data_IF_004535121061
#
_entry.id   IF_004535121061
#
_cell.length_a   1.000
_cell.length_b   1.000
_cell.length_c   1.000
_cell.angle_alpha   90.00
_cell.angle_beta   90.00
_cell.angle_gamma   90.00
#
_symmetry.space_group_name_H-M   'P 1'
#
loop_
_entity.id
_entity.type
_entity.pdbx_description
1 polymer ?
#
# COMPACT_ATOMS: atom_id res chain seq x y z
N UNK A 1 36.98 13.22 -6.71
CA UNK A 1 35.90 13.21 -6.90
C UNK A 1 35.27 11.95 -6.22
N UNK A 2 34.24 11.50 -6.11
CA UNK A 2 33.72 9.96 -5.72
C UNK A 2 32.84 10.03 -7.21
N UNK A 3 33.38 8.77 -7.77
CA UNK A 3 32.77 8.78 -9.04
C UNK A 3 31.24 8.10 -8.91
N UNK A 4 29.96 8.23 -9.11
CA UNK A 4 28.51 7.90 -8.87
C UNK A 4 28.02 7.39 -10.29
N UNK A 5 27.59 6.54 -10.17
CA UNK A 5 27.50 5.66 -12.03
C UNK A 5 25.91 6.04 -12.06
N UNK A 6 25.42 5.77 -13.41
CA UNK A 6 24.16 6.22 -14.28
C UNK A 6 23.33 5.26 -13.09
N UNK A 7 23.31 3.94 -13.13
CA UNK A 7 22.88 3.32 -11.88
C UNK A 7 22.11 3.44 -10.45
N UNK A 8 23.64 3.82 -10.04
CA UNK A 8 23.46 4.35 -8.83
C UNK A 8 22.66 5.54 -7.90
N UNK A 9 22.93 6.53 -9.19
CA UNK A 9 21.40 7.59 -9.53
C UNK A 9 19.91 7.43 -9.72
N UNK A 10 19.70 6.40 -10.56
CA UNK A 10 18.53 6.32 -10.73
C UNK A 10 17.91 5.29 -9.69
N UNK A 11 18.57 4.24 -9.04
CA UNK A 11 18.55 3.77 -7.42
C UNK A 11 17.79 4.94 -6.70
N UNK A 12 18.85 6.13 -6.20
CA UNK A 12 18.47 7.21 -5.54
C UNK A 12 17.27 7.67 -5.71
N UNK A 13 16.94 8.07 -6.81
CA UNK A 13 15.67 8.72 -7.80
C UNK A 13 14.44 7.79 -7.16
N UNK A 14 14.57 6.50 -7.72
CA UNK A 14 13.43 5.54 -7.13
C UNK A 14 13.36 5.40 -5.99
N UNK A 15 14.34 5.65 -4.38
CA UNK A 15 14.41 5.79 -3.73
C UNK A 15 13.43 6.57 -3.19
N UNK A 16 13.97 7.86 -3.53
CA UNK A 16 13.22 9.38 -3.37
C UNK A 16 11.84 9.02 -3.79
N UNK A 17 11.47 8.54 -4.90
CA UNK A 17 10.05 8.23 -5.32
C UNK A 17 9.30 7.19 -4.61
N UNK A 18 10.03 6.00 -3.65
CA UNK A 18 9.50 5.28 -2.73
C UNK A 18 8.78 5.96 -1.38
N UNK A 19 9.85 7.06 -0.72
CA UNK A 19 9.65 7.23 0.33
C UNK A 19 8.58 8.53 0.29
N UNK A 20 8.20 9.31 -1.07
CA UNK A 20 7.55 10.18 -1.53
C UNK A 20 5.82 9.45 -1.33
N UNK A 21 5.87 8.21 -2.19
CA UNK A 21 4.84 7.21 -2.39
C UNK A 21 4.30 6.41 -0.41
N UNK A 22 5.28 6.81 0.46
CA UNK A 22 5.03 6.05 1.63
C UNK A 22 4.32 7.73 2.55
N UNK A 23 5.18 8.40 2.26
CA UNK A 23 4.37 9.34 2.97
C UNK A 23 3.03 10.05 2.05
N UNK A 24 2.64 9.54 1.09
CA UNK A 24 1.55 9.71 1.22
C UNK A 24 0.43 9.10 1.53
N UNK A 25 0.60 7.70 1.75
CA UNK A 25 0.08 6.24 2.09
C UNK A 25 0.00 6.60 3.69
N UNK A 26 0.77 7.35 4.33
CA UNK A 26 1.17 7.90 6.29
C UNK A 26 -0.12 9.00 6.27
N UNK A 27 0.32 9.81 5.27
CA UNK A 27 -1.06 10.78 5.44
C UNK A 27 -2.37 10.47 5.73
N UNK A 28 -2.54 9.72 4.68
CA UNK A 28 -3.97 9.15 4.23
C UNK A 28 -4.16 8.52 5.49
N UNK A 29 -3.61 7.53 5.98
CA UNK A 29 -3.60 6.49 7.22
C UNK A 29 -4.01 7.55 8.57
N UNK A 30 -3.16 8.43 8.97
CA UNK A 30 -3.19 9.86 9.64
C UNK A 30 -4.29 10.48 10.09
N UNK A 31 -5.36 10.58 8.62
CA UNK A 31 -6.11 11.27 8.49
C UNK A 31 -7.33 10.46 8.97
N UNK A 32 -7.34 9.64 8.67
CA UNK A 32 -8.62 8.26 8.80
C UNK A 32 -8.31 8.23 10.44
N UNK A 33 -7.02 7.53 10.80
CA UNK A 33 -7.02 7.47 12.49
C UNK A 33 -7.38 8.69 13.17
N UNK A 34 -6.80 9.93 12.85
CA UNK A 34 -7.60 10.92 13.35
C UNK A 34 -9.19 11.12 13.52
N UNK A 35 -9.39 11.46 12.32
CA UNK A 35 -11.03 11.42 11.94
C UNK A 35 -11.66 10.53 13.19
N UNK A 36 -11.27 9.02 13.32
CA UNK A 36 -11.87 8.13 14.09
C UNK A 36 -11.93 8.43 15.64
N UNK A 37 -10.66 9.23 15.67
CA UNK A 37 -10.25 9.27 17.12
C UNK A 37 -11.72 10.81 17.27
N UNK A 38 -11.50 11.37 16.29
CA UNK A 38 -12.34 12.63 16.70
C UNK A 38 -13.58 12.66 16.74
N UNK A 39 -14.74 11.46 16.14
CA UNK A 39 -15.60 10.88 16.19
C UNK A 39 -16.06 10.47 17.33
N UNK A 40 -14.77 9.50 18.37
CA UNK A 40 -14.92 9.31 19.18
C UNK A 40 -15.31 10.26 20.63
N UNK A 41 -14.39 11.34 20.12
CA UNK A 41 -14.45 12.32 21.13
C UNK A 41 -15.97 12.98 21.10
N UNK A 42 -16.47 13.05 19.62
CA UNK A 42 -17.83 13.63 19.84
C UNK A 42 -18.53 13.28 20.60
N UNK A 43 -18.88 11.72 20.27
CA UNK A 43 -19.47 10.74 20.87
C UNK A 43 -19.80 10.95 21.88
N UNK A 44 -18.58 11.00 22.79
CA UNK A 44 -18.24 10.96 24.23
C UNK A 44 -18.50 12.21 24.81
N UNK A 45 -18.26 13.44 23.89
CA UNK A 45 -19.36 14.48 24.69
C UNK A 45 -20.92 14.80 24.81
N UNK A 46 -21.29 13.96 23.42
CA UNK A 46 -22.85 13.86 23.42
C UNK A 46 -22.98 13.19 24.38
N UNK A 47 -22.68 12.28 24.75
CA UNK A 47 -22.91 11.09 25.92
C UNK A 47 -22.77 12.04 27.72
N UNK A 48 -21.52 12.66 27.72
CA UNK A 48 -21.73 13.42 28.25
C UNK A 48 -22.31 14.60 28.94
N UNK A 49 -22.93 15.30 27.76
CA UNK A 49 -24.46 16.17 28.10
C UNK A 49 -24.95 16.16 27.87
N UNK A 50 -25.56 14.94 27.42
CA UNK A 50 -26.92 14.18 27.82
C UNK A 50 -27.29 13.32 29.20
N UNK A 51 -26.10 12.87 29.78
CA UNK A 51 -26.21 12.37 31.14
C UNK A 51 -26.17 13.40 32.34
N UNK A 52 -25.18 14.54 31.84
CA UNK A 52 -25.30 15.72 32.85
C UNK A 52 -27.37 16.03 32.81
N UNK A 53 -27.95 16.54 31.12
CA UNK A 53 -29.10 16.71 31.32
C UNK A 53 -30.29 15.99 32.24
N UNK A 54 -29.86 14.79 31.93
CA UNK A 54 -30.53 13.42 32.57
C UNK A 54 -30.57 13.59 33.94
N UNK A 55 -29.40 13.89 34.90
CA UNK A 55 -28.92 14.29 36.11
C UNK A 55 -29.64 15.28 36.47
N UNK A 56 -30.19 16.43 35.86
CA UNK A 56 -30.57 17.64 35.95
C UNK A 56 -32.11 17.02 35.75
N UNK A 57 -32.64 16.61 35.38
CA UNK A 57 -34.15 16.31 35.33
C UNK A 57 -34.78 15.25 36.39
N UNK A 58 -33.62 14.25 36.99
CA UNK A 58 -33.87 13.53 37.96
C UNK A 58 -33.80 14.30 39.64
N UNK A 59 -32.88 15.35 39.92
CA UNK A 59 -32.63 16.42 40.70
C UNK A 59 -34.13 16.84 41.24
N UNK A 60 -35.08 17.39 39.91
CA UNK A 60 -36.09 18.28 39.53
C UNK A 60 -37.13 16.82 40.44
N UNK A 61 -36.75 15.79 39.81
CA UNK A 61 -37.95 14.56 40.31
C UNK A 61 -38.08 14.65 41.86
N UNK A 62 -36.75 13.92 42.07
CA UNK A 62 -36.43 14.33 43.82
C UNK A 62 -36.53 15.45 44.22
N UNK A 63 -36.72 16.69 44.27
CA UNK A 63 -37.29 17.74 44.71
C UNK A 63 -38.19 17.90 44.88
N UNK A 64 -39.37 17.36 43.75
CA UNK A 64 -40.63 17.76 43.56
C UNK A 64 -41.32 16.27 44.60
N UNK A 65 -40.35 15.16 44.49
CA UNK A 65 -40.72 14.21 45.44
C UNK A 65 -41.04 15.17 46.99
N UNK A 66 -39.59 15.02 47.26
CA UNK A 66 -39.43 15.35 48.90
C UNK A 66 -40.44 16.93 49.03
N UNK A 67 -41.46 17.78 48.09
CA UNK A 67 -42.13 18.67 48.20
C UNK A 67 -43.53 17.79 48.30
N UNK A 68 -43.74 16.75 47.91
CA UNK A 68 -45.28 15.80 48.21
C UNK A 68 -44.96 15.55 49.50
N UNK A 69 -44.05 14.93 50.11
CA UNK A 69 -43.49 13.95 51.16
C UNK A 69 -43.74 15.11 51.99
N UNK A 70 -43.30 16.22 51.99
CA UNK A 70 -43.24 17.91 53.39
C UNK A 70 -45.11 18.33 53.31
N UNK A 71 -45.61 18.15 52.11
CA UNK A 71 -47.78 18.57 51.93
C UNK A 71 -48.26 16.92 52.77
N UNK A 72 -47.62 15.78 52.52
CA UNK A 72 -48.28 14.72 53.04
C UNK A 72 -48.10 14.80 54.53
N UNK A 73 -47.24 15.42 55.15
CA UNK A 73 -46.45 15.34 56.93
C UNK A 73 -47.34 16.68 57.32
N UNK A 74 -47.58 17.27 56.37
CA UNK A 74 -48.47 18.54 56.50
C UNK A 74 -49.90 18.12 56.90
N UNK A 75 -50.93 17.24 55.87
CA UNK A 75 -51.57 17.08 55.83
C UNK A 75 -52.00 15.81 57.24
N UNK A 76 -51.35 14.89 57.30
CA UNK A 76 -51.58 14.24 58.51
C UNK A 76 -51.29 15.01 59.83
N UNK A 77 -50.57 15.74 59.95
CA UNK A 77 -50.76 16.69 61.56
C UNK A 77 -51.91 17.29 61.41
N UNK A 78 -52.72 18.12 60.38
CA UNK A 78 -53.55 18.30 60.24
C UNK A 78 -55.00 17.50 60.87
N UNK A 79 -54.88 16.42 59.79
CA UNK A 79 -55.66 15.41 60.28
C UNK A 79 -55.87 15.05 62.00
N UNK A 80 -54.56 14.40 62.28
CA UNK A 80 -54.51 14.62 63.34
C UNK A 80 -54.91 15.27 64.51
N UNK A 81 -54.17 16.58 64.29
CA UNK A 81 -55.34 17.48 65.19
C UNK A 81 -56.75 17.73 65.26
N UNK A 82 -57.40 17.59 64.07
CA UNK A 82 -58.25 17.16 63.93
C UNK A 82 -59.55 16.16 64.59
N UNK A 83 -58.51 14.95 64.52
CA UNK A 83 -58.80 14.12 65.55
C UNK A 83 -58.69 14.35 66.77
N UNK A 84 -57.78 15.04 67.43
CA UNK A 84 -57.85 15.58 68.61
C UNK A 84 -58.77 15.75 69.17
N UNK A 85 -59.35 17.04 68.31
CA UNK A 85 -60.85 17.79 68.29
C UNK A 85 -62.11 17.21 68.68
N UNK A 86 -61.99 15.88 67.72
CA UNK A 86 -63.20 15.49 67.63
C UNK A 86 -63.20 14.40 68.57
N UNK A 87 -62.10 13.61 69.57
CA UNK A 87 -62.02 13.43 70.84
C UNK A 87 -62.06 14.38 71.26
N UNK A 88 -61.87 15.64 71.73
CA UNK A 88 -62.13 16.09 72.90
C UNK A 88 -63.70 16.73 73.08
N UNK A 89 -64.29 16.59 71.51
CA UNK A 89 -65.75 16.65 71.58
C UNK A 89 -66.38 15.58 72.01
N UNK A 90 -65.94 14.19 71.38
CA UNK A 90 -66.84 13.12 72.04
C UNK A 90 -66.65 13.03 73.40
N UNK A 91 -65.62 13.04 74.64
CA UNK A 91 -65.40 13.25 75.67
C UNK A 91 -66.12 14.04 76.42
N UNK A 92 -66.23 15.63 75.70
CA UNK A 92 -67.15 16.42 76.71
C UNK A 92 -68.39 15.91 76.28
N UNK A 93 -68.94 15.32 75.47
CA UNK A 93 -70.50 15.06 75.06
C UNK A 93 -70.55 14.01 76.41
N UNK A 94 -69.68 12.75 76.21
CA UNK A 94 -69.72 11.61 78.02
C UNK A 94 -69.86 12.10 78.89
N UNK A 95 -69.00 12.96 79.06
CA UNK A 95 -69.09 13.80 80.48
C UNK A 95 -70.66 14.67 80.65
N UNK A 96 -71.24 14.85 80.05
CA UNK A 96 -72.30 15.23 80.07
C UNK A 96 -73.39 14.95 80.90
N UNK A 97 -74.32 15.16 82.06
CA UNK A 97 -75.23 14.63 82.97
C UNK A 97 -76.41 14.18 82.29
N UNK A 98 -77.00 13.13 83.17
CA UNK A 98 -78.05 12.69 82.74
C UNK A 98 -79.18 14.10 82.34
N UNK A 99 -79.98 13.60 81.30
CA UNK A 99 -81.19 14.58 81.27
C UNK A 99 -82.81 14.86 83.03
N UNK A 100 -83.08 15.73 82.73
CA UNK A 100 -83.99 15.80 83.92
C UNK A 100 -85.03 14.17 84.00
N UNK A 101 -85.24 13.60 82.83
CA UNK A 101 -85.55 12.42 82.24
C UNK A 101 -85.17 10.82 82.67
N UNK A 102 -83.88 11.56 83.02
CA UNK A 102 -82.53 10.69 83.30
C UNK A 102 -82.19 9.50 82.31
N UNK A 103 -82.23 10.28 80.92
CA UNK A 103 -81.41 10.34 79.76
C UNK A 103 -80.01 10.44 79.98
N UNK A 104 -79.17 9.43 78.98
CA UNK A 104 -77.92 10.20 78.32
C UNK A 104 -77.88 10.87 77.41
N UNK A 105 -77.13 11.81 76.93
CA UNK A 105 -76.65 12.52 76.34
C UNK A 105 -76.67 11.27 74.69
N UNK A 106 -77.25 11.90 73.63
CA UNK A 106 -77.14 11.27 72.54
C UNK A 106 -75.86 11.79 71.61
N UNK A 107 -74.21 10.87 72.06
CA UNK A 107 -73.26 11.27 71.23
C UNK A 107 -72.92 10.67 69.93
N UNK A 108 -73.99 9.92 69.26
CA UNK A 108 -73.98 9.56 67.88
C UNK A 108 -73.51 10.24 66.50
N UNK A 109 -73.09 11.89 66.93
CA UNK A 109 -72.88 12.88 65.61
C UNK A 109 -71.36 12.68 66.37
N UNK A 110 -70.68 12.78 67.60
CA UNK A 110 -69.35 12.85 67.77
C UNK A 110 -68.24 11.62 67.49
N UNK A 111 -69.53 10.34 68.05
CA UNK A 111 -68.87 8.99 67.33
C UNK A 111 -68.76 9.29 65.82
N UNK A 112 -69.66 9.57 65.40
CA UNK A 112 -69.43 9.38 63.33
C UNK A 112 -68.07 10.50 63.29
N UNK A 113 -67.78 11.56 63.73
CA UNK A 113 -66.89 12.29 64.04
C UNK A 113 -65.67 12.22 63.82
N UNK A 114 -65.52 11.49 65.41
CA UNK A 114 -64.20 10.64 65.62
C UNK A 114 -63.88 9.72 64.50
N UNK A 115 -64.48 9.04 63.91
CA UNK A 115 -64.95 7.70 62.92
C UNK A 115 -64.42 8.40 61.60
N UNK A 116 -64.77 9.91 61.20
CA UNK A 116 -64.50 10.20 60.05
C UNK A 116 -62.77 11.01 60.10
N UNK A 117 -62.72 11.38 61.42
CA UNK A 117 -61.23 12.25 61.23
C UNK A 117 -60.00 11.07 61.07
N UNK A 118 -61.16 9.75 61.94
CA UNK A 118 -60.01 8.46 61.76
C UNK A 118 -59.63 7.77 60.74
N UNK A 119 -60.58 7.71 59.76
CA UNK A 119 -60.43 7.17 58.54
C UNK A 119 -59.54 8.56 57.43
N UNK A 120 -59.40 9.81 57.40
CA UNK A 120 -59.02 11.15 57.53
C UNK A 120 -57.28 10.56 57.82
N UNK A 121 -56.91 10.50 59.50
CA UNK A 121 -55.77 10.16 59.54
C UNK A 121 -55.04 9.21 58.76
N UNK A 122 -55.71 7.85 58.81
CA UNK A 122 -55.08 6.62 58.09
C UNK A 122 -55.29 6.52 56.26
N UNK A 123 -55.89 7.77 55.80
CA UNK A 123 -56.07 7.88 54.56
C UNK A 123 -54.20 8.59 54.40
N UNK A 124 -54.30 9.94 55.53
CA UNK A 124 -53.44 10.95 55.32
C UNK A 124 -52.01 10.02 55.64
N UNK A 125 -51.59 9.08 56.34
CA UNK A 125 -50.79 8.25 56.81
C UNK A 125 -50.61 7.22 55.43
N UNK A 126 -51.56 6.50 54.72
CA UNK A 126 -51.02 5.96 53.32
C UNK A 126 -50.59 7.20 52.12
N UNK A 127 -51.16 8.38 52.11
CA UNK A 127 -50.68 9.41 51.31
C UNK A 127 -49.20 9.27 51.75
N UNK A 128 -48.69 9.38 52.85
CA UNK A 128 -47.46 10.05 53.37
C UNK A 128 -46.32 8.50 52.86
N UNK A 129 -47.08 7.36 53.11
CA UNK A 129 -46.47 6.57 52.84
C UNK A 129 -46.13 6.17 51.43
N UNK A 130 -47.14 6.24 50.68
CA UNK A 130 -46.80 6.31 48.82
C UNK A 130 -45.72 7.08 48.74
N UNK A 131 -46.11 9.01 49.20
CA UNK A 131 -45.12 10.15 49.20
C UNK A 131 -43.45 9.60 49.53
N UNK A 132 -43.40 9.06 50.45
CA UNK A 132 -41.73 8.36 51.17
C UNK A 132 -41.38 7.47 50.10
N UNK A 133 -42.13 6.41 49.67
CA UNK A 133 -41.80 5.30 48.52
C UNK A 133 -41.32 5.85 47.26
N UNK A 134 -42.12 7.51 46.86
CA UNK A 134 -41.90 8.01 45.91
C UNK A 134 -40.36 8.74 45.65
N UNK A 135 -40.16 9.00 46.83
CA UNK A 135 -39.23 9.91 46.99
C UNK A 135 -37.62 8.97 47.04
N UNK A 136 -37.87 7.63 47.69
CA UNK A 136 -36.94 6.91 47.74
C UNK A 136 -36.49 6.62 46.83
N UNK A 137 -37.60 5.96 45.36
CA UNK A 137 -37.15 5.84 43.98
C UNK A 137 -36.34 7.04 43.48
N UNK A 138 -36.83 8.36 43.50
CA UNK A 138 -36.05 8.94 42.83
C UNK A 138 -35.34 9.55 43.18
N UNK A 139 -34.73 9.32 44.57
CA UNK A 139 -33.29 9.61 45.27
C UNK A 139 -32.53 8.47 44.45
N UNK A 140 -33.08 6.95 43.99
CA UNK A 140 -32.25 6.53 43.96
C UNK A 140 -31.82 6.26 42.22
N UNK A 141 -32.76 6.72 41.26
CA UNK A 141 -32.73 7.46 40.55
C UNK A 141 -31.63 8.43 40.35
N UNK A 142 -31.27 9.44 41.04
CA UNK A 142 -30.44 10.67 40.95
C UNK A 142 -29.15 10.26 40.96
N UNK A 143 -28.95 9.06 42.24
CA UNK A 143 -27.72 8.81 42.43
C UNK A 143 -27.19 7.94 41.50
N UNK A 144 -28.08 6.91 40.18
CA UNK A 144 -27.64 6.15 39.35
C UNK A 144 -27.39 7.13 38.19
N UNK A 145 -28.02 8.77 38.47
CA UNK A 145 -27.68 9.53 36.98
C UNK A 145 -26.12 10.17 37.32
N UNK A 146 -26.11 10.32 38.39
CA UNK A 146 -24.75 10.88 39.00
C UNK A 146 -23.46 9.42 38.57
N UNK A 147 -23.51 8.56 38.95
CA UNK A 147 -22.73 7.84 38.56
C UNK A 147 -22.85 7.27 36.74
N UNK A 148 -23.58 7.38 36.19
CA UNK A 148 -23.69 7.82 35.10
C UNK A 148 -22.76 8.46 34.23
N UNK A 149 -23.04 9.88 34.79
CA UNK A 149 -22.44 10.90 34.77
C UNK A 149 -20.96 10.79 34.50
N UNK A 150 -20.57 10.48 35.58
CA UNK A 150 -19.22 10.57 36.07
C UNK A 150 -18.21 9.21 35.15
N UNK A 151 -19.55 7.99 34.42
CA UNK A 151 -18.64 7.67 33.69
C UNK A 151 -18.52 8.16 32.41
N UNK A 152 -19.60 8.79 31.89
CA UNK A 152 -19.59 9.61 30.77
C UNK A 152 -18.98 10.73 30.63
N UNK A 153 -18.10 11.00 31.86
CA UNK A 153 -16.99 12.05 31.80
C UNK A 153 -15.43 11.51 31.37
N UNK A 154 -15.60 10.57 32.32
CA UNK A 154 -14.56 9.74 32.57
C UNK A 154 -13.69 9.21 31.05
N UNK A 155 -15.47 8.65 30.04
CA UNK A 155 -15.09 8.15 28.85
C UNK A 155 -14.97 9.38 27.85
N UNK A 156 -15.74 11.08 28.06
CA UNK A 156 -14.81 11.93 27.44
C UNK A 156 -13.62 11.97 27.56
N UNK A 157 -12.69 12.15 28.95
CA UNK A 157 -11.44 12.50 28.76
C UNK A 157 -10.32 11.63 28.37
N UNK A 158 -10.97 10.07 28.30
CA UNK A 158 -10.27 9.27 27.70
C UNK A 158 -10.10 9.90 26.15
N UNK A 159 -10.99 9.85 25.54
CA UNK A 159 -11.51 9.90 24.20
C UNK A 159 -10.20 11.51 23.81
N UNK A 160 -10.59 12.17 24.78
CA UNK A 160 -9.83 13.45 24.23
C UNK A 160 -8.12 13.41 24.60
N UNK A 161 -7.58 12.68 25.19
CA UNK A 161 -6.40 12.36 25.21
C UNK A 161 -6.22 11.34 24.12
N UNK A 162 -6.59 10.10 23.73
CA UNK A 162 -6.45 9.55 22.43
C UNK A 162 -6.68 10.17 21.54
N UNK A 163 -7.48 11.05 21.10
CA UNK A 163 -7.44 12.71 20.35
C UNK A 163 -6.23 13.17 20.14
N UNK A 164 -5.66 13.64 21.12
CA UNK A 164 -4.34 14.21 21.16
C UNK A 164 -3.16 13.78 20.77
N UNK A 165 -3.05 12.23 21.68
CA UNK A 165 -2.28 11.32 21.20
C UNK A 165 -1.74 10.87 19.47
N UNK A 166 -3.10 10.91 19.40
CA UNK A 166 -3.36 10.36 17.94
C UNK A 166 -2.89 11.56 16.77
N UNK A 167 -2.89 12.67 17.32
CA UNK A 167 -2.24 13.84 16.33
C UNK A 167 -1.21 14.01 16.29
N UNK A 168 -0.89 14.26 17.97
CA UNK A 168 0.78 14.11 18.53
C UNK A 168 1.70 12.81 17.15
N UNK A 169 1.27 11.93 17.68
CA UNK A 169 1.72 10.26 17.27
C UNK A 169 2.00 10.85 15.72
N UNK A 170 1.32 11.05 14.95
CA UNK A 170 0.75 11.55 13.27
C UNK A 170 1.77 12.30 13.26
N UNK A 171 1.68 13.94 13.63
CA UNK A 171 2.65 14.72 13.45
C UNK A 171 3.72 14.07 13.71
N UNK A 172 4.81 13.41 14.47
CA UNK A 172 5.74 13.03 14.94
C UNK A 172 6.59 12.12 13.69
N UNK A 173 5.54 10.80 13.35
CA UNK A 173 5.78 10.07 12.14
C UNK A 173 5.56 10.94 10.80
N UNK A 174 5.13 11.86 10.54
CA UNK A 174 4.84 12.47 9.62
C UNK A 174 6.54 13.76 9.09
N UNK A 175 6.56 14.18 10.13
CA UNK A 175 8.18 14.89 10.19
C UNK A 175 8.99 13.54 10.11
N UNK A 176 9.32 12.73 10.72
CA UNK A 176 10.23 12.22 10.21
C UNK A 176 10.37 11.22 8.79
N UNK A 177 9.08 11.19 8.60
CA UNK A 177 9.45 10.84 6.78
C UNK A 177 9.42 12.19 6.39
N UNK A 178 8.89 13.49 6.19
CA UNK A 178 9.63 14.72 5.89
C UNK A 178 11.20 14.67 5.87
N UNK A 179 11.71 14.88 6.97
CA UNK A 179 13.42 14.80 7.19
C UNK A 179 13.64 13.84 6.32
N UNK A 180 13.20 12.22 6.46
CA UNK A 180 13.82 11.28 5.37
C UNK A 180 13.93 12.01 4.26
N UNK A 181 12.73 12.08 3.56
CA UNK A 181 12.50 12.78 2.34
C UNK A 181 13.60 13.80 1.91
N UNK A 182 13.69 14.82 2.33
CA UNK A 182 14.73 15.95 2.82
C UNK A 182 16.37 15.35 2.46
N UNK A 183 16.86 15.13 3.07
CA UNK A 183 18.17 13.72 3.51
C UNK A 183 17.90 13.12 1.96
N UNK A 184 17.00 12.62 1.57
CA UNK A 184 17.39 11.78 0.35
C UNK A 184 16.89 12.64 -1.15
N UNK A 185 16.28 13.82 -0.95
CA UNK A 185 16.31 14.75 -2.14
C UNK A 185 17.22 15.38 -2.43
N UNK A 186 17.98 15.87 -1.13
CA UNK A 186 19.46 16.39 -1.04
C UNK A 186 20.78 15.67 -1.56
N UNK A 187 20.76 14.15 -1.03
CA UNK A 187 21.41 13.46 -1.50
C UNK A 187 21.45 13.20 -2.99
N UNK A 188 20.01 13.06 -3.58
CA UNK A 188 19.84 13.17 -4.99
C UNK A 188 20.74 14.22 -5.69
N UNK A 189 19.88 15.18 -5.14
CA UNK A 189 20.40 16.24 -6.12
C UNK A 189 22.26 16.28 -6.11
N UNK A 190 22.75 16.25 -5.31
CA UNK A 190 24.43 16.19 -5.42
C UNK A 190 24.79 14.67 -6.15
N UNK A 191 24.40 13.64 -6.08
CA UNK A 191 24.28 12.49 -7.13
C UNK A 191 23.89 13.16 -8.44
N UNK A 192 23.10 14.11 -9.00
CA UNK A 192 22.67 14.77 -10.12
C UNK A 192 23.63 15.34 -10.19
N UNK A 193 24.32 16.07 -9.87
CA UNK A 193 25.32 17.57 -10.14
C UNK A 193 27.00 16.04 -9.92
N UNK A 194 27.21 15.59 -9.33
CA UNK A 194 28.53 14.42 -10.24
C UNK A 194 28.06 13.86 -10.70
N UNK A 195 26.86 13.18 -11.32
CA UNK A 195 26.69 12.32 -12.60
C UNK A 195 26.53 13.42 -13.95
N UNK A 196 25.95 14.79 -13.77
CA UNK A 196 26.50 16.01 -14.81
C UNK A 196 27.50 16.10 -14.62
N UNK A 197 28.56 16.30 -13.97
CA UNK A 197 29.98 16.38 -14.49
C UNK A 197 30.97 15.53 -14.87
N UNK A 198 30.31 14.36 -14.40
CA UNK A 198 30.97 13.15 -14.91
C UNK A 198 30.54 13.21 -16.26
N UNK A 199 29.51 12.80 -16.77
CA UNK A 199 29.19 12.98 -18.01
C UNK A 199 29.51 14.14 -19.22
N UNK A 200 29.57 15.52 -18.88
CA UNK A 200 30.44 17.03 -19.46
C UNK A 200 31.28 15.99 -19.73
N UNK A 201 32.32 15.06 -19.05
CA UNK A 201 33.78 15.40 -19.22
C UNK A 201 34.06 13.68 -19.78
N UNK A 202 33.06 13.02 -20.10
CA UNK A 202 33.30 11.65 -20.65
C UNK A 202 32.39 10.94 -21.73
N UNK A 203 32.42 11.19 -22.76
CA UNK A 203 31.83 11.33 -23.88
C UNK A 203 31.28 9.70 -23.99
N UNK A 204 31.92 8.81 -23.80
CA UNK A 204 31.16 7.52 -23.86
C UNK A 204 30.14 7.15 -23.06
N UNK A 205 30.19 7.96 -21.52
CA UNK A 205 29.47 7.65 -20.49
C UNK A 205 28.26 8.55 -20.92
N UNK A 206 28.42 9.85 -21.37
CA UNK A 206 27.37 10.74 -22.38
C UNK A 206 26.77 9.93 -23.16
N UNK A 207 27.09 9.60 -24.26
CA UNK A 207 26.21 8.71 -25.16
C UNK A 207 25.69 7.35 -25.07
N UNK A 208 26.10 6.24 -23.51
CA UNK A 208 25.58 5.53 -23.07
C UNK A 208 24.36 6.18 -22.26
N UNK A 209 24.24 7.02 -21.51
CA UNK A 209 23.37 7.70 -20.87
C UNK A 209 22.00 7.94 -22.15
N UNK A 210 22.50 9.05 -22.63
CA UNK A 210 21.58 9.32 -23.94
C UNK A 210 21.17 8.02 -24.64
N UNK A 211 21.78 6.63 -24.86
CA UNK A 211 21.40 5.56 -25.20
C UNK A 211 20.17 4.68 -24.29
N UNK A 212 20.35 4.86 -23.05
CA UNK A 212 19.56 4.79 -21.99
C UNK A 212 17.99 5.25 -21.78
N UNK A 213 18.59 6.69 -22.56
CA UNK A 213 17.07 7.72 -22.28
C UNK A 213 16.73 7.71 -23.34
N UNK A 214 16.62 7.07 -24.92
CA UNK A 214 16.34 7.12 -25.81
C UNK A 214 14.99 7.20 -25.87
N UNK A 215 13.96 8.46 -26.64
CA UNK A 215 12.81 7.81 -26.69
C UNK A 215 12.32 8.30 -28.21
N UNK A 216 12.23 6.74 -28.68
CA UNK A 216 11.85 7.03 -30.64
C UNK A 216 10.71 7.74 -30.92
N UNK A 217 9.76 8.08 -30.07
CA UNK A 217 8.61 8.57 -30.31
C UNK A 217 8.98 10.27 -30.51
N UNK A 218 9.93 11.01 -30.23
CA UNK A 218 10.56 11.95 -30.16
C UNK A 218 10.68 12.60 -31.42
N UNK A 219 10.97 12.26 -32.45
CA UNK A 219 11.07 12.69 -33.49
C UNK A 219 10.51 12.41 -34.85
N UNK A 220 9.25 11.13 -34.71
CA UNK A 220 7.99 11.26 -35.35
C UNK A 220 8.22 10.28 -36.28
N UNK A 221 9.38 9.63 -36.55
CA UNK A 221 10.15 9.32 -37.56
C UNK A 221 9.78 7.22 -37.38
N UNK A 222 9.63 6.72 -38.32
CA UNK A 222 9.98 5.00 -38.07
C UNK A 222 11.00 4.61 -37.84
N UNK A 223 10.85 3.89 -37.23
CA UNK A 223 12.01 2.87 -36.43
C UNK A 223 12.58 2.26 -37.60
N UNK A 224 13.90 2.00 -37.72
CA UNK A 224 14.27 1.25 -39.11
C UNK A 224 15.47 -0.11 -38.53
N UNK A 225 15.65 -0.81 -39.93
CA UNK A 225 16.71 -1.87 -39.26
C UNK A 225 18.27 -1.35 -39.09
N UNK A 226 18.78 -0.39 -39.76
CA UNK A 226 19.79 0.62 -39.08
C UNK A 226 19.52 1.05 -37.30
N UNK A 227 18.56 1.95 -37.46
CA UNK A 227 18.69 2.21 -36.08
C UNK A 227 18.74 1.43 -34.91
N UNK A 228 18.28 0.05 -35.09
CA UNK A 228 18.07 -1.23 -34.51
C UNK A 228 19.31 -1.92 -34.22
N UNK A 229 20.24 -1.71 -35.10
CA UNK A 229 21.53 -2.34 -35.43
C UNK A 229 22.63 -1.31 -34.62
N UNK A 230 22.20 -0.02 -34.86
CA UNK A 230 23.47 0.77 -34.41
C UNK A 230 22.67 0.82 -32.67
N UNK A 231 21.39 0.67 -32.44
CA UNK A 231 21.36 0.09 -31.27
C UNK A 231 21.94 -0.80 -30.05
N UNK A 232 21.98 -1.85 -31.31
CA UNK A 232 22.49 -2.97 -30.49
C UNK A 232 24.34 -3.26 -30.60
N UNK A 233 24.55 -2.41 -31.02
CA UNK A 233 25.78 -2.38 -31.36
C UNK A 233 26.76 -1.46 -30.69
N UNK A 234 26.66 -1.19 -29.36
CA UNK A 234 27.42 -0.60 -28.15
C UNK A 234 28.99 -0.48 -28.51
N UNK A 235 29.33 0.23 -27.97
CA UNK A 235 31.31 -0.02 -28.01
C UNK A 235 31.88 -0.96 -26.71
N UNK A 236 33.26 -1.14 -26.89
CA UNK A 236 33.51 -1.60 -26.05
C UNK A 236 33.34 -0.81 -24.60
N UNK A 237 33.39 0.28 -24.43
CA UNK A 237 33.36 1.22 -23.36
C UNK A 237 32.26 1.15 -22.62
N UNK A 238 31.21 1.09 -23.55
CA UNK A 238 29.66 1.44 -23.84
C UNK A 238 28.82 0.28 -22.85
N UNK A 239 29.69 -1.22 -23.30
CA UNK A 239 29.20 -2.68 -23.24
C UNK A 239 29.87 -2.92 -21.44
N UNK A 240 30.95 -1.84 -20.96
CA UNK A 240 31.78 -2.10 -19.67
C UNK A 240 30.43 -0.74 -18.66
N UNK A 241 29.67 0.11 -19.09
CA UNK A 241 29.34 0.54 -19.17
C UNK A 241 27.74 0.21 -18.60
N UNK A 242 27.30 -0.95 -19.87
CA UNK A 242 26.16 -0.86 -18.93
C UNK A 242 25.78 -2.56 -18.63
N UNK A 243 27.14 -2.90 -18.36
CA UNK A 243 27.73 -3.86 -17.42
C UNK A 243 27.34 -3.59 -15.79
N UNK A 244 27.94 -2.46 -15.82
CA UNK A 244 27.55 -1.69 -14.09
C UNK A 244 26.91 -1.00 -14.03
N UNK A 245 25.71 -0.61 -14.91
CA UNK A 245 24.10 -0.44 -14.99
C UNK A 245 23.71 -1.47 -14.47
N UNK A 246 23.84 -3.03 -15.26
CA UNK A 246 22.99 -4.04 -14.86
C UNK A 246 23.35 -4.90 -13.22
N UNK A 247 24.74 -4.33 -13.11
CA UNK A 247 25.09 -4.66 -11.63
C UNK A 247 24.71 -3.76 -10.94
N UNK A 248 24.08 -2.65 -10.99
CA UNK A 248 23.33 -1.68 -9.67
C UNK A 248 22.21 -1.66 -9.85
N UNK A 249 21.56 -2.40 -10.98
CA UNK A 249 20.01 -2.18 -11.34
C UNK A 249 19.55 -3.71 -11.41
N UNK A 250 20.18 -4.38 -12.02
CA UNK A 250 19.76 -5.73 -11.51
C UNK A 250 20.23 -7.11 -10.34
N UNK A 251 19.43 -7.27 -9.55
CA UNK A 251 19.84 -8.06 -8.31
C UNK A 251 19.95 -9.51 -8.87
N UNK A 252 19.69 -10.13 -9.99
CA UNK A 252 19.80 -11.52 -10.22
C UNK A 252 21.10 -11.51 -10.92
N UNK A 253 21.16 -10.26 -11.90
CA UNK A 253 22.20 -10.12 -12.76
C UNK A 253 23.81 -9.90 -12.09
N UNK A 254 23.79 -8.96 -10.84
CA UNK A 254 24.74 -9.05 -9.47
C UNK A 254 25.13 -10.62 -9.00
N UNK A 255 24.46 -10.47 -8.61
CA UNK A 255 24.68 -12.33 -8.20
C UNK A 255 25.37 -13.24 -8.78
N UNK A 256 24.72 -13.33 -10.26
CA UNK A 256 25.46 -13.74 -11.29
C UNK A 256 26.80 -13.57 -11.63
N UNK A 257 27.07 -12.29 -11.32
CA UNK A 257 28.07 -11.52 -11.63
C UNK A 257 28.98 -11.86 -10.25
N UNK A 258 28.86 -11.57 -9.27
CA UNK A 258 29.47 -11.66 -7.83
C UNK A 258 29.84 -13.81 -7.53
N UNK A 259 29.26 -14.63 -8.11
CA UNK A 259 29.23 -16.27 -8.11
C UNK A 259 30.01 -16.38 -9.25
N UNK A 260 30.57 -15.39 -10.34
CA UNK A 260 31.49 -15.82 -11.46
C UNK A 260 32.88 -15.19 -10.66
N UNK A 261 33.15 -13.89 -10.23
CA UNK A 261 33.68 -13.46 -9.75
C UNK A 261 34.26 -14.15 -8.44
N UNK A 262 33.94 -14.70 -7.06
CA UNK A 262 34.55 -15.47 -6.23
C UNK A 262 34.81 -17.39 -6.98
N UNK A 263 33.91 -17.62 -8.73
CA UNK A 263 34.72 -18.68 -8.75
C UNK A 263 36.10 -18.66 -9.44
N UNK A 264 36.17 -17.43 -9.96
CA UNK A 264 37.56 -17.00 -10.63
C UNK A 264 38.70 -16.63 -9.37
N UNK A 265 38.31 -15.77 -8.63
CA UNK A 265 39.12 -15.74 -7.32
C UNK A 265 39.80 -17.10 -6.60
N UNK A 266 38.88 -17.64 -6.57
CA UNK A 266 39.14 -18.83 -5.99
C UNK A 266 40.05 -20.20 -6.67
N UNK A 267 40.38 -19.79 -7.85
CA UNK A 267 40.34 -20.72 -8.89
C UNK A 267 41.67 -21.23 -8.81
N UNK A 268 42.83 -22.11 -8.66
CA UNK A 268 43.82 -22.73 -8.54
C UNK A 268 44.35 -22.81 -10.01
N UNK A 269 44.94 -21.58 -10.70
CA UNK A 269 45.91 -22.04 -11.41
C UNK A 269 44.90 -21.86 -13.00
N UNK A 270 45.60 -22.02 -14.05
CA UNK A 270 45.20 -21.99 -15.33
C UNK A 270 43.50 -22.79 -15.90
N UNK A 271 44.22 -23.71 -15.59
CA UNK A 271 42.76 -24.85 -15.97
C UNK A 271 41.45 -25.02 -14.94
N UNK A 272 41.74 -24.23 -13.53
CA UNK A 272 39.87 -23.47 -13.10
C UNK A 272 40.12 -23.08 -13.77
N UNK A 273 40.36 -21.33 -13.97
CA UNK A 273 40.43 -20.53 -14.22
C UNK A 273 39.81 -20.70 -15.88
N UNK A 274 40.09 -21.30 -16.95
CA UNK A 274 39.44 -21.79 -18.17
C UNK A 274 38.20 -22.39 -17.58
N UNK A 275 37.80 -23.69 -16.68
CA UNK A 275 36.60 -23.78 -16.77
C UNK A 275 35.45 -22.66 -16.23
N UNK A 276 36.16 -21.72 -15.48
CA UNK A 276 35.58 -20.70 -14.97
C UNK A 276 34.64 -19.85 -16.18
N UNK A 277 36.06 -19.36 -16.93
CA UNK A 277 35.69 -18.58 -18.21
C UNK A 277 34.96 -19.45 -19.11
N UNK A 278 34.81 -20.54 -19.24
CA UNK A 278 34.26 -21.43 -20.47
C UNK A 278 32.78 -21.38 -19.62
N UNK A 279 32.34 -21.59 -18.34
CA UNK A 279 31.19 -21.56 -17.78
C UNK A 279 30.51 -20.04 -18.03
N UNK A 280 31.40 -19.17 -17.51
CA UNK A 280 30.74 -17.93 -17.68
C UNK A 280 30.36 -16.88 -19.08
N UNK A 281 31.29 -17.64 -20.33
CA UNK A 281 30.92 -17.56 -21.81
C UNK A 281 29.61 -17.84 -22.39
N UNK A 282 28.82 -19.32 -21.49
CA UNK A 282 27.76 -19.98 -21.78
C UNK A 282 26.20 -18.93 -20.51
N UNK A 283 26.92 -18.89 -20.03
CA UNK A 283 25.38 -18.26 -18.85
C UNK A 283 25.39 -16.99 -19.08
N UNK A 284 26.81 -16.04 -18.46
CA UNK A 284 26.46 -14.46 -18.13
C UNK A 284 26.58 -13.70 -19.64
N UNK A 285 27.52 -14.48 -20.42
CA UNK A 285 27.60 -13.99 -21.76
C UNK A 285 26.39 -14.24 -22.81
N UNK A 286 25.41 -14.83 -22.50
CA UNK A 286 24.07 -15.90 -22.83
C UNK A 286 23.36 -14.05 -21.89
N UNK A 287 23.12 -14.39 -20.87
CA UNK A 287 22.22 -13.19 -20.21
C UNK A 287 22.51 -11.34 -20.71
N UNK A 288 23.92 -11.65 -20.71
CA UNK A 288 24.31 -10.08 -21.11
C UNK A 288 23.44 -9.78 -22.50
N UNK A 289 23.73 -10.62 -23.74
CA UNK A 289 23.32 -10.31 -24.86
C UNK A 289 21.63 -10.00 -24.53
N UNK A 290 21.09 -10.74 -23.99
CA UNK A 290 19.41 -10.82 -24.15
C UNK A 290 19.29 -9.61 -23.31
N UNK A 291 20.22 -8.96 -22.09
CA UNK A 291 19.33 -7.83 -21.57
C UNK A 291 20.32 -6.52 -22.09
N UNK A 292 21.14 -6.85 -23.08
CA UNK A 292 21.36 -5.96 -24.49
C UNK A 292 20.43 -5.66 -25.37
N UNK A 293 19.89 -6.63 -25.73
CA UNK A 293 18.85 -7.00 -26.81
C UNK A 293 16.93 -5.86 -26.03
N UNK A 294 16.90 -6.35 -24.71
CA UNK A 294 16.01 -5.72 -23.68
C UNK A 294 16.36 -4.48 -24.05
N UNK A 295 16.95 -3.80 -23.26
CA UNK A 295 16.97 -2.55 -23.29
C UNK A 295 17.31 -2.08 -24.28
N UNK A 296 17.82 -2.49 -25.54
CA UNK A 296 17.95 -1.52 -26.95
C UNK A 296 16.29 -1.16 -27.32
N UNK A 297 15.45 -2.57 -26.96
CA UNK A 297 14.37 -2.52 -27.78
C UNK A 297 13.37 -1.99 -26.98
N UNK A 298 13.43 -2.16 -25.41
CA UNK A 298 12.59 -1.80 -24.39
C UNK A 298 11.58 -0.37 -24.67
N UNK A 299 12.88 0.64 -25.15
CA UNK A 299 11.88 1.99 -25.43
C UNK A 299 10.77 2.03 -26.50
N UNK A 300 11.15 1.10 -27.43
CA UNK A 300 9.54 1.02 -28.90
C UNK A 300 8.37 0.77 -28.38
N UNK A 301 8.00 0.37 -26.57
CA UNK A 301 6.67 -0.09 -26.40
C UNK A 301 6.05 0.92 -25.02
N UNK A 302 4.99 0.32 -25.05
CA UNK A 302 4.48 1.14 -23.72
C UNK A 302 4.42 -0.07 -22.77
N UNK A 303 4.14 -1.46 -23.03
CA UNK A 303 4.85 -2.35 -22.31
C UNK A 303 5.69 -3.84 -22.29
N UNK A 304 6.36 -4.37 -22.13
CA UNK A 304 7.45 -5.13 -22.51
C UNK A 304 6.97 -6.55 -21.48
N UNK A 305 6.89 -7.30 -22.01
CA UNK A 305 6.79 -8.65 -21.23
C UNK A 305 7.99 -9.86 -21.48
N UNK A 306 8.64 -10.08 -20.43
CA UNK A 306 9.59 -11.46 -21.04
C UNK A 306 9.24 -12.64 -19.99
N UNK A 307 10.02 -13.70 -20.74
CA UNK A 307 9.73 -15.42 -20.33
C UNK A 307 8.20 -15.70 -20.66
N UNK A 308 7.39 -14.88 -21.60
CA UNK A 308 6.60 -15.49 -21.82
C UNK A 308 5.98 -16.64 -22.22
N UNK A 309 4.84 -17.73 -21.17
CA UNK A 309 4.92 -18.58 -21.92
C UNK A 309 3.80 -19.09 -22.98
N UNK A 310 4.22 -19.89 -24.57
CA UNK A 310 3.29 -19.88 -25.12
C UNK A 310 2.61 -21.70 -25.51
N UNK A 311 1.97 -22.35 -25.52
CA UNK A 311 1.81 -23.84 -24.95
C UNK A 311 1.51 -23.99 -26.77
N UNK A 312 2.33 -24.73 -27.31
CA UNK A 312 2.50 -25.40 -28.54
C UNK A 312 1.85 -27.11 -28.87
N UNK A 313 0.72 -26.86 -29.30
CA UNK A 313 -0.27 -27.87 -29.86
C UNK A 313 -0.74 -28.36 -28.61
N UNK A 314 -1.49 -29.90 -28.09
CA UNK A 314 -2.25 -30.40 -27.51
C UNK A 314 -1.56 -31.07 -26.62
N UNK A 315 0.04 -31.19 -26.51
CA UNK A 315 0.39 -32.32 -26.11
C UNK A 315 1.01 -31.97 -24.52
N UNK A 316 0.36 -29.98 -24.15
CA UNK A 316 1.04 -29.34 -22.86
C UNK A 316 2.65 -28.63 -23.26
N UNK A 317 3.23 -29.30 -23.90
CA UNK A 317 5.04 -28.27 -24.66
C UNK A 317 4.42 -27.16 -24.75
N UNK A 318 5.49 -26.41 -23.54
CA UNK A 318 5.45 -24.82 -24.25
C UNK A 318 6.33 -24.28 -24.69
N UNK A 319 7.07 -22.81 -25.05
CA UNK A 319 7.91 -22.34 -25.56
C UNK A 319 7.90 -21.07 -24.59
N UNK A 320 9.23 -20.28 -24.05
CA UNK A 320 9.20 -19.25 -23.71
C UNK A 320 9.57 -17.63 -24.65
N UNK A 321 8.55 -16.68 -25.11
CA UNK A 321 9.70 -15.33 -25.92
C UNK A 321 10.49 -14.86 -25.09
N UNK A 322 11.24 -14.63 -25.43
CA UNK A 322 12.57 -13.99 -24.28
C UNK A 322 12.24 -12.52 -24.64
N UNK A 323 11.38 -11.77 -25.52
CA UNK A 323 10.79 -10.07 -25.15
C UNK A 323 9.58 -10.13 -26.14
N UNK A 324 8.53 -10.07 -25.40
CA UNK A 324 7.20 -9.17 -26.05
C UNK A 324 7.21 -7.86 -25.55
N UNK A 325 7.00 -6.40 -26.56
CA UNK A 325 7.03 -6.13 -26.47
C UNK A 325 5.40 -5.03 -27.04
N UNK A 326 4.59 -4.61 -26.53
CA UNK A 326 3.36 -4.43 -26.85
C UNK A 326 2.93 -2.94 -26.80
N UNK A 327 1.59 -2.32 -27.23
CA UNK A 327 1.97 -0.75 -27.39
C UNK A 327 2.91 0.08 -28.19
N UNK A 328 3.11 -0.26 -28.96
CA UNK A 328 4.09 0.49 -29.72
C UNK A 328 4.03 1.88 -29.65
N UNK A 329 4.91 2.70 -29.42
CA UNK A 329 4.98 4.13 -29.46
C UNK A 329 5.36 5.04 -30.67
N UNK A 330 6.20 4.04 -31.49
CA UNK A 330 6.36 4.43 -32.93
C UNK A 330 5.96 2.98 -33.70
N UNK A 331 5.95 3.30 -35.49
CA UNK A 331 6.49 2.45 -36.31
C UNK A 331 7.71 2.04 -36.16
N UNK A 332 7.70 0.54 -36.30
CA UNK A 332 9.29 -0.29 -36.05
C UNK A 332 9.09 -1.01 -37.45
N UNK A 333 9.99 -1.09 -38.21
CA UNK A 333 10.36 -1.88 -39.14
C UNK A 333 11.61 -3.12 -39.30
N UNK A 334 11.70 -3.92 -39.26
CA UNK A 334 12.16 -4.89 -39.08
C UNK A 334 13.25 -5.47 -40.34
N UNK A 335 12.16 -5.38 -41.55
CA UNK A 335 12.36 -5.23 -42.79
C UNK A 335 11.80 -5.33 -44.31
N UNK A 336 12.11 -6.48 -45.52
CA UNK A 336 11.17 -5.88 -46.16
C UNK A 336 9.83 -7.62 -45.90
N UNK A 337 8.83 -7.48 -46.45
CA UNK A 337 8.03 -8.91 -45.82
C UNK A 337 7.02 -8.52 -45.47
N UNK A 338 6.35 -9.83 -45.00
CA UNK A 338 5.15 -10.39 -44.11
C UNK A 338 5.76 -10.10 -42.77
N UNK A 339 4.79 -9.71 -41.66
CA UNK A 339 5.29 -10.07 -40.27
C UNK A 339 6.94 -9.01 -39.85
N UNK A 340 7.29 -8.04 -40.73
CA UNK A 340 8.66 -7.38 -40.58
C UNK A 340 8.45 -5.84 -40.65
N UNK A 341 7.07 -5.44 -40.03
CA UNK A 341 6.90 -4.30 -39.34
C UNK A 341 5.73 -4.35 -38.38
N UNK A 342 5.49 -3.44 -37.84
CA UNK A 342 5.07 -3.40 -37.00
C UNK A 342 4.20 -1.78 -36.69
N UNK A 343 2.73 -1.34 -36.59
CA UNK A 343 2.22 0.05 -36.50
C UNK A 343 1.95 0.69 -35.10
N UNK A 344 2.15 1.05 -34.87
CA UNK A 344 1.59 2.41 -33.44
C UNK A 344 0.37 1.44 -32.71
N UNK A 345 0.49 1.56 -31.72
CA UNK A 345 -0.17 0.64 -30.71
C UNK A 345 0.13 -0.84 -31.16
N UNK A 346 0.61 -1.28 -31.83
CA UNK A 346 0.80 -2.92 -32.41
C UNK A 346 2.20 -3.52 -31.12
N UNK A 347 2.58 -4.48 -31.94
CA UNK A 347 3.53 -5.28 -31.03
C UNK A 347 4.54 -6.13 -32.00
N UNK A 348 5.38 -6.63 -30.95
CA UNK A 348 6.87 -7.17 -31.19
C UNK A 348 7.46 -8.29 -30.62
N UNK A 349 7.39 -9.28 -31.32
CA UNK A 349 8.06 -10.46 -30.00
C UNK A 349 9.67 -10.86 -30.57
N UNK A 350 10.28 -11.17 -30.39
CA UNK A 350 11.81 -11.35 -30.19
C UNK A 350 12.22 -12.57 -29.49
N UNK A 351 13.26 -13.38 -30.30
CA UNK A 351 14.06 -14.28 -29.71
C UNK A 351 15.55 -13.70 -29.55
N UNK A 352 16.43 -13.91 -28.70
CA UNK A 352 18.17 -13.88 -28.81
C UNK A 352 18.52 -14.42 -28.79
N UNK A 353 19.61 -15.05 -29.68
CA UNK A 353 20.75 -15.77 -29.79
C UNK A 353 22.09 -15.74 -29.94
N UNK A 354 22.88 -15.36 -28.86
CA UNK A 354 24.13 -14.92 -28.27
C UNK A 354 24.92 -16.39 -28.72
N UNK A 355 26.07 -16.34 -29.67
CA UNK A 355 26.86 -17.67 -30.16
C UNK A 355 27.60 -17.52 -31.45
N UNK A 356 28.85 -18.95 -31.30
CA UNK A 356 29.13 -18.78 -32.71
C UNK A 356 28.31 -18.72 -34.14
N UNK A 357 29.05 -18.98 -35.26
CA UNK A 357 28.34 -19.83 -36.34
C UNK A 357 28.10 -21.32 -36.10
N UNK A 358 28.97 -21.81 -35.90
CA UNK A 358 28.02 -23.29 -35.97
C UNK A 358 27.22 -23.50 -35.00
N UNK A 359 27.67 -22.81 -33.60
CA UNK A 359 26.20 -22.89 -32.56
C UNK A 359 24.74 -22.32 -33.24
N UNK A 360 25.34 -21.09 -33.39
CA UNK A 360 23.66 -20.73 -33.74
C UNK A 360 23.13 -21.54 -34.70
N UNK A 361 23.79 -22.31 -35.98
CA UNK A 361 23.08 -22.94 -36.79
C UNK A 361 22.89 -24.43 -36.15
N UNK A 362 23.55 -25.22 -35.06
CA UNK A 362 23.29 -26.17 -35.08
C UNK A 362 21.73 -26.06 -33.89
N UNK A 363 21.41 -24.68 -33.49
CA UNK A 363 19.99 -24.25 -32.96
C UNK A 363 19.01 -23.55 -34.04
N UNK A 364 19.15 -24.46 -34.83
CA UNK A 364 18.00 -24.39 -35.80
C UNK A 364 16.66 -24.77 -35.91
N UNK A 365 16.84 -26.16 -35.42
CA UNK A 365 15.62 -26.85 -35.07
C UNK A 365 14.77 -26.19 -33.62
N UNK A 366 15.93 -25.97 -32.98
CA UNK A 366 15.24 -25.66 -31.49
C UNK A 366 14.47 -23.85 -31.69
N UNK A 367 15.74 -23.33 -32.67
CA UNK A 367 14.74 -21.83 -32.98
C UNK A 367 13.39 -21.81 -33.66
N UNK A 368 13.17 -22.74 -34.72
CA UNK A 368 11.66 -23.22 -35.43
C UNK A 368 10.67 -23.44 -33.99
N UNK A 369 10.87 -23.86 -33.36
CA UNK A 369 10.30 -24.86 -32.25
C UNK A 369 9.66 -23.40 -31.58
N UNK A 370 10.95 -22.78 -31.16
CA UNK A 370 10.63 -21.11 -30.09
C UNK A 370 9.70 -20.15 -31.31
N UNK A 371 9.84 -20.54 -32.47
CA UNK A 371 9.11 -19.50 -33.26
C UNK A 371 7.48 -19.33 -33.57
N UNK A 372 6.75 -20.37 -32.74
CA UNK A 372 5.65 -20.87 -32.67
C UNK A 372 5.36 -20.02 -31.43
N UNK A 373 6.03 -19.53 -30.44
CA UNK A 373 5.60 -18.18 -29.20
C UNK A 373 5.52 -17.34 -29.91
N UNK A 374 5.87 -16.70 -31.52
CA UNK A 374 5.85 -15.76 -31.85
C UNK A 374 4.83 -14.76 -32.32
N UNK A 375 4.04 -16.03 -33.17
CA UNK A 375 3.10 -15.80 -34.12
C UNK A 375 1.99 -14.81 -33.89
N UNK A 376 1.84 -14.46 -32.59
CA UNK A 376 0.80 -13.81 -32.12
C UNK A 376 1.08 -11.96 -32.10
N UNK A 377 2.46 -12.01 -33.06
CA UNK A 377 2.69 -10.05 -32.78
C UNK A 377 2.56 -9.76 -34.20
N UNK A 378 2.68 -8.42 -34.04
CA UNK A 378 2.54 -7.92 -35.52
C UNK A 378 3.72 -8.08 -36.33
N UNK A 379 5.08 -7.74 -35.79
CA UNK A 379 6.01 -8.19 -36.03
C UNK A 379 7.03 -9.24 -35.43
N UNK A 380 7.52 -10.01 -36.01
CA UNK A 380 8.39 -10.83 -34.98
C UNK A 380 9.84 -11.43 -35.96
N UNK A 381 11.25 -11.72 -35.13
CA UNK A 381 12.04 -11.87 -35.57
C UNK A 381 13.19 -12.52 -34.68
N UNK A 382 14.08 -13.18 -34.56
CA UNK A 382 15.16 -14.34 -33.92
C UNK A 382 16.37 -13.10 -34.48
N UNK A 383 16.23 -12.36 -32.95
CA UNK A 383 18.18 -11.51 -33.01
C UNK A 383 19.06 -12.70 -32.96
N UNK A 384 20.23 -12.60 -33.46
CA UNK A 384 21.59 -12.99 -32.69
C UNK A 384 22.55 -12.45 -32.76
N UNK A 385 23.84 -12.48 -32.69
CA UNK A 385 25.17 -12.48 -32.73
C UNK A 385 25.38 -11.95 -34.15
N UNK A 386 26.08 -11.26 -34.69
CA UNK A 386 26.43 -11.65 -36.16
C UNK A 386 27.73 -12.26 -36.88
N UNK A 387 28.01 -13.50 -35.43
CA UNK A 387 28.66 -14.59 -36.04
C UNK A 387 27.95 -15.54 -36.66
N UNK A 388 26.52 -15.13 -37.23
CA UNK A 388 25.61 -15.94 -38.26
C UNK A 388 26.17 -15.62 -39.52
N UNK A 389 26.85 -14.52 -40.01
CA UNK A 389 27.87 -14.14 -41.42
C UNK A 389 29.67 -14.97 -41.41
N UNK A 390 29.80 -15.45 -40.40
CA UNK A 390 30.48 -16.23 -40.36
C UNK A 390 30.23 -17.99 -40.86
N UNK A 391 29.31 -18.49 -41.34
CA UNK A 391 28.82 -18.86 -41.86
C UNK A 391 29.13 -19.33 -43.29
N UNK A 392 29.29 -20.66 -43.75
CA UNK A 392 28.99 -20.76 -44.93
C UNK A 392 28.04 -20.05 -45.71
N UNK A 393 27.94 -19.52 -47.50
CA UNK A 393 26.76 -19.03 -47.78
C UNK A 393 25.20 -20.03 -48.02
N UNK A 394 25.47 -21.28 -48.33
CA UNK A 394 24.67 -21.79 -48.30
C UNK A 394 23.75 -22.67 -46.66
N UNK A 395 25.00 -22.69 -45.92
CA UNK A 395 24.08 -22.86 -44.27
C UNK A 395 23.57 -21.47 -43.81
N UNK A 396 24.30 -20.21 -43.96
CA UNK A 396 23.71 -19.09 -43.68
C UNK A 396 22.09 -18.61 -44.28
N UNK A 397 22.17 -19.22 -45.78
CA UNK A 397 21.03 -18.82 -46.89
C UNK A 397 19.96 -20.29 -45.97
N UNK A 398 20.35 -21.25 -45.78
CA UNK A 398 19.53 -22.25 -45.35
C UNK A 398 18.76 -22.06 -43.67
N UNK A 399 19.87 -21.57 -43.31
CA UNK A 399 19.40 -21.24 -41.41
C UNK A 399 18.09 -19.90 -41.89
N UNK A 400 18.37 -18.71 -42.48
CA UNK A 400 17.34 -17.48 -42.61
C UNK A 400 16.37 -18.08 -43.19
N UNK A 401 15.76 -19.22 -44.39
CA UNK A 401 15.07 -19.59 -45.18
C UNK A 401 14.12 -20.14 -44.09
N UNK A 402 15.25 -21.27 -43.47
CA UNK A 402 14.03 -22.21 -42.50
C UNK A 402 13.11 -21.11 -41.55
N UNK A 403 14.30 -20.18 -40.68
CA UNK A 403 13.50 -19.47 -39.80
C UNK A 403 12.35 -18.26 -40.33
N UNK A 404 12.70 -18.04 -41.39
CA UNK A 404 11.64 -17.45 -42.28
C UNK A 404 9.99 -17.63 -42.28
N UNK A 405 10.48 -18.86 -43.47
CA UNK A 405 9.11 -19.95 -43.31
C UNK A 405 8.81 -20.81 -41.83
N UNK A 406 8.99 -20.33 -40.94
CA UNK A 406 8.45 -20.53 -39.39
C UNK A 406 8.20 -19.40 -38.78
N UNK A 407 8.05 -18.28 -39.91
CA UNK A 407 7.71 -17.21 -39.12
C UNK A 407 8.31 -16.02 -38.65
N UNK A 408 9.71 -16.34 -37.93
CA UNK A 408 10.25 -15.54 -36.89
C UNK A 408 11.89 -15.60 -38.05
N UNK A 409 11.84 -14.62 -38.91
CA UNK A 409 13.39 -14.32 -39.89
C UNK A 409 14.45 -14.35 -38.46
N UNK A 410 15.69 -15.01 -39.07
CA UNK A 410 16.97 -14.25 -38.17
C UNK A 410 17.75 -13.09 -38.49
N UNK A 411 18.27 -12.58 -37.92
CA UNK A 411 18.52 -11.37 -37.88
C UNK A 411 19.87 -10.87 -37.68
N UNK A 412 21.06 -10.45 -37.85
CA UNK A 412 22.19 -10.59 -37.00
C UNK A 412 22.85 -9.36 -36.78
N UNK A 413 22.23 -8.58 -35.62
CA UNK A 413 22.24 -7.42 -34.57
C UNK A 413 23.06 -7.16 -33.99
N UNK A 414 23.02 -8.31 -32.56
CA UNK A 414 23.96 -8.42 -31.91
C UNK A 414 25.42 -8.24 -32.01
N UNK A 415 26.07 -7.64 -30.97
CA UNK A 415 27.86 -7.87 -31.38
C UNK A 415 28.14 -9.10 -31.55
N UNK A 416 29.57 -9.14 -32.22
CA UNK A 416 30.32 -11.01 -32.16
C UNK A 416 30.74 -11.55 -30.95
N UNK A 417 30.20 -12.81 -30.79
CA UNK A 417 30.57 -13.76 -29.44
C UNK A 417 31.05 -13.57 -29.01
N UNK A 418 32.72 -13.00 -29.42
CA UNK A 418 34.10 -13.06 -29.25
C UNK A 418 33.67 -11.81 -28.33
N UNK A 419 33.04 -10.41 -28.54
CA UNK A 419 33.27 -9.35 -28.09
C UNK A 419 32.34 -9.00 -26.53
N UNK A 420 31.44 -10.00 -26.78
CA UNK A 420 30.26 -10.22 -25.27
C UNK A 420 31.01 -11.12 -24.39
N UNK A 421 31.90 -12.15 -24.98
CA UNK A 421 32.57 -13.18 -23.95
C UNK A 421 33.89 -11.96 -23.51
N UNK A 422 34.52 -11.57 -24.33
CA UNK A 422 35.83 -10.86 -23.76
C UNK A 422 34.77 -9.83 -22.87
N UNK A 423 34.24 -8.78 -23.00
CA UNK A 423 32.94 -7.70 -21.78
C UNK A 423 32.79 -8.94 -20.91
N UNK A 424 32.20 -9.69 -20.93
CA UNK A 424 31.90 -10.35 -19.36
C UNK A 424 33.39 -11.15 -18.66
N UNK A 425 33.72 -11.44 -19.58
CA UNK A 425 35.37 -12.12 -18.80
C UNK A 425 36.02 -11.09 -18.31
N UNK A 426 35.97 -9.47 -18.72
CA UNK A 426 36.75 -9.08 -18.34
C UNK A 426 36.19 -8.18 -17.21
N UNK A 427 35.20 -8.49 -17.24
CA UNK A 427 34.22 -7.54 -16.27
C UNK A 427 33.94 -8.29 -14.55
N UNK A 428 34.36 -9.74 -14.77
CA UNK A 428 34.73 -10.68 -13.85
C UNK A 428 35.82 -10.68 -13.18
N UNK A 429 37.00 -10.25 -14.07
CA UNK A 429 38.59 -10.13 -13.93
C UNK A 429 38.61 -8.78 -13.12
N UNK A 430 38.00 -7.33 -13.21
CA UNK A 430 38.35 -6.53 -12.68
C UNK A 430 38.66 -6.53 -10.51
N UNK A 431 38.79 -7.09 -9.75
CA UNK A 431 38.88 -7.37 -8.59
C UNK A 431 40.59 -7.39 -7.98
N UNK A 432 41.10 -8.10 -9.24
CA UNK A 432 42.61 -8.33 -9.04
C UNK A 432 44.05 -8.06 -9.83
N UNK A 433 43.75 -7.07 -10.40
CA UNK A 433 44.73 -6.35 -11.49
C UNK A 433 44.66 -4.83 -11.53
N UNK A 434 45.07 -4.44 -10.31
CA UNK A 434 45.30 -2.83 -10.08
C UNK A 434 46.06 -2.55 -9.27
#
# INVERSE_FOLDING_TARGET
MAQVSIGQVENLEDLVRGLQSVREALETACREQIAVAQQKCAEAREEAQNSASMLESSTQQEQAAQQKVDGAEQALNSAQSSLASAQSSLSSCLAQPPDDEGRCPDCSGEYSAVSEAEASVEQAQGMLEQARAELEVATGNRISMEQRLDLARQAQAMAEYALEQAQQECATRLATVDQAIAIGTARLNSAQRALDAYLATNPPAAQFHAWLKWNPAQNGRPVTPDTLRDRMNLSSEQRRLFQEYLYDRNPAYRKQVDKYRNLWATAKGDAERNIVARRARIHLSGEFGEQMARHALAPLGGRIETQGRTFVGDNGRYTKTDLLITDLRVPVILGRGEGMGAPVGGSMAFEVKCGKAEYLYSQKDHMVFQAEGHKQADAQCTLCSRDIHDLPPEKEKELRDTLRDAGSPMVGMLPSKNEIDQSCLDFIRLDEEV
#
